data_IF_412481621805
#
_entry.id   IF_412481621805
#
_cell.length_a   1.000
_cell.length_b   1.000
_cell.length_c   1.000
_cell.angle_alpha   90.00
_cell.angle_beta   90.00
_cell.angle_gamma   90.00
#
_symmetry.space_group_name_H-M   'P 1'
#
loop_
_entity.id
_entity.type
_entity.pdbx_description
1 polymer ?
#
# COMPACT_ATOMS: atom_id res chain seq x y z
N UNK A 1 19.19 -3.32 -24.61
CA UNK A 1 17.85 -3.14 -25.05
C UNK A 1 17.42 -1.91 -23.84
N UNK A 2 16.14 -1.53 -24.45
CA UNK A 2 15.14 -0.64 -23.21
C UNK A 2 15.27 -1.11 -22.19
N UNK A 3 15.59 -0.37 -20.82
CA UNK A 3 14.80 -0.98 -19.65
C UNK A 3 14.28 0.32 -18.79
N UNK A 4 13.97 -0.12 -17.53
CA UNK A 4 12.88 1.00 -16.96
C UNK A 4 13.64 1.92 -16.35
N UNK A 5 15.14 1.99 -15.68
CA UNK A 5 15.94 2.85 -15.25
C UNK A 5 16.34 3.98 -16.90
N UNK A 6 15.49 3.97 -17.93
CA UNK A 6 15.49 4.85 -19.01
C UNK A 6 14.64 5.40 -19.12
N UNK A 7 13.76 5.32 -18.37
CA UNK A 7 11.91 6.17 -18.35
C UNK A 7 12.36 7.95 -17.59
N UNK A 8 12.32 8.52 -18.25
CA UNK A 8 11.93 9.74 -17.97
C UNK A 8 10.51 10.29 -17.42
N UNK A 9 9.85 9.73 -17.88
CA UNK A 9 8.36 10.45 -17.62
C UNK A 9 8.18 10.39 -16.03
N UNK A 10 8.25 10.39 -15.04
CA UNK A 10 7.97 10.59 -13.84
C UNK A 10 8.99 11.16 -13.32
N UNK A 11 9.66 12.37 -14.08
CA UNK A 11 10.55 13.53 -13.75
C UNK A 11 9.74 14.75 -14.92
N UNK A 12 9.42 14.24 -15.86
CA UNK A 12 8.94 15.52 -16.79
C UNK A 12 7.76 15.66 -17.22
N UNK A 13 6.99 14.24 -16.65
CA UNK A 13 5.79 14.66 -17.60
C UNK A 13 4.21 13.95 -16.42
N UNK A 14 3.32 14.99 -16.32
CA UNK A 14 1.88 14.47 -15.78
C UNK A 14 0.90 14.19 -16.71
N UNK A 15 0.12 13.58 -16.80
CA UNK A 15 -1.37 13.62 -17.60
C UNK A 15 -2.51 13.71 -16.91
N UNK A 16 -3.12 15.07 -17.13
CA UNK A 16 -4.46 15.10 -16.42
C UNK A 16 -5.75 14.81 -17.55
N UNK A 17 -6.41 13.81 -16.95
CA UNK A 17 -7.49 13.87 -17.77
C UNK A 17 -8.63 14.68 -17.40
N UNK A 18 -9.98 14.42 -18.05
CA UNK A 18 -11.18 15.47 -18.10
C UNK A 18 -11.76 15.59 -16.99
N UNK A 19 -11.71 14.70 -16.33
CA UNK A 19 -12.39 14.52 -14.73
C UNK A 19 -11.63 14.80 -13.80
N UNK A 20 -9.91 15.28 -13.92
CA UNK A 20 -9.22 15.84 -13.25
C UNK A 20 -7.98 14.97 -12.34
N UNK A 21 -8.51 13.30 -13.46
CA UNK A 21 -7.69 12.75 -12.52
C UNK A 21 -6.49 12.12 -13.31
N UNK A 22 -4.83 12.27 -12.72
CA UNK A 22 -3.52 12.59 -12.94
C UNK A 22 -2.80 11.02 -13.17
N UNK A 23 -2.17 11.05 -14.44
CA UNK A 23 -1.68 9.71 -14.04
C UNK A 23 -0.29 10.28 -14.71
N UNK A 24 1.13 9.18 -14.51
CA UNK A 24 2.37 9.47 -14.51
C UNK A 24 3.22 9.61 -15.80
N UNK A 25 2.12 9.15 -17.30
CA UNK A 25 2.38 9.35 -18.37
C UNK A 25 1.49 8.64 -19.25
N UNK A 26 1.29 8.88 -20.23
CA UNK A 26 0.26 8.54 -21.45
C UNK A 26 -0.03 7.03 -21.66
N UNK A 27 1.16 5.61 -20.88
CA UNK A 27 0.66 5.20 -21.41
C UNK A 27 0.76 4.29 -19.97
N UNK A 28 0.63 4.80 -19.07
CA UNK A 28 0.27 4.53 -17.56
C UNK A 28 -1.72 4.32 -17.77
N UNK A 29 -2.14 3.59 -17.39
CA UNK A 29 -3.47 3.34 -17.39
C UNK A 29 -3.66 3.48 -16.25
N UNK A 30 -3.51 4.19 -15.34
CA UNK A 30 -3.18 4.12 -13.79
C UNK A 30 -3.42 5.56 -12.83
N UNK A 31 -4.08 5.97 -12.49
CA UNK A 31 -3.61 7.15 -11.59
C UNK A 31 -3.29 7.32 -10.32
N UNK A 32 -2.54 8.76 -10.21
CA UNK A 32 -1.68 8.85 -8.91
C UNK A 32 -2.08 10.32 -8.72
N UNK A 33 -3.46 10.76 -8.67
CA UNK A 33 -4.20 11.57 -7.55
C UNK A 33 -5.28 12.18 -8.49
N UNK A 34 -6.02 13.34 -7.95
CA UNK A 34 -7.06 13.75 -9.00
C UNK A 34 -6.93 15.39 -7.98
N UNK A 35 -6.88 16.14 -9.11
CA UNK A 35 -7.15 17.66 -8.82
C UNK A 35 -7.74 18.14 -8.20
N UNK A 36 -8.97 17.47 -8.35
CA UNK A 36 -10.49 18.11 -7.12
C UNK A 36 -9.84 17.96 -5.98
N UNK A 37 -9.61 16.37 -5.18
CA UNK A 37 -8.53 16.75 -3.94
C UNK A 37 -7.42 17.22 -3.70
N UNK A 38 -6.25 17.58 -4.41
CA UNK A 38 -5.10 17.86 -4.32
C UNK A 38 -4.48 18.54 -5.32
N UNK A 39 -3.45 19.31 -4.46
CA UNK A 39 -2.91 20.25 -5.80
C UNK A 39 -1.90 19.42 -6.92
N UNK A 40 -1.38 20.04 -7.88
CA UNK A 40 -0.23 19.75 -9.03
C UNK A 40 0.44 19.07 -7.92
N UNK A 41 1.35 19.92 -6.71
CA UNK A 41 2.25 19.53 -6.29
C UNK A 41 2.42 18.92 -5.49
N UNK A 42 1.09 18.59 -4.86
CA UNK A 42 0.87 17.66 -3.94
C UNK A 42 1.02 16.10 -4.52
N UNK A 43 0.21 16.08 -5.78
CA UNK A 43 0.47 14.88 -6.76
C UNK A 43 1.57 14.95 -7.03
N UNK A 44 2.78 15.53 -7.53
CA UNK A 44 3.68 15.55 -8.16
C UNK A 44 4.95 15.19 -6.96
N UNK A 45 4.82 15.42 -6.03
CA UNK A 45 5.81 15.13 -4.63
C UNK A 45 5.18 14.09 -3.96
N UNK A 46 3.82 13.55 -4.27
CA UNK A 46 3.30 11.95 -3.50
C UNK A 46 3.93 10.98 -3.68
N UNK A 47 3.24 10.06 -2.55
CA UNK A 47 4.16 9.26 -2.41
C UNK A 47 4.12 8.02 -3.79
N UNK A 48 2.91 8.18 -4.24
CA UNK A 48 2.97 7.15 -5.23
C UNK A 48 4.25 8.11 -6.98
N UNK A 49 4.22 8.84 -6.89
CA UNK A 49 5.61 9.47 -7.93
C UNK A 49 6.73 8.86 -7.16
N UNK A 50 7.20 9.19 -6.45
CA UNK A 50 8.37 9.06 -5.34
C UNK A 50 8.23 7.40 -5.68
N UNK A 51 7.44 6.50 -4.83
CA UNK A 51 7.83 5.32 -5.24
C UNK A 51 7.87 5.06 -7.18
N UNK A 52 7.62 4.67 -7.85
CA UNK A 52 7.40 5.42 -9.25
C UNK A 52 8.95 5.22 -9.10
N UNK A 53 9.65 6.26 -9.31
CA UNK A 53 10.44 7.20 -9.37
C UNK A 53 11.85 6.19 -9.02
N UNK A 54 11.99 5.34 -7.57
CA UNK A 54 12.54 4.46 -7.00
C UNK A 54 12.53 3.44 -7.74
N UNK A 55 11.47 2.51 -8.42
CA UNK A 55 11.36 1.64 -9.01
C UNK A 55 12.17 1.29 -10.21
N UNK A 56 12.19 2.65 -11.05
CA UNK A 56 12.64 2.99 -12.32
C UNK A 56 14.21 3.18 -11.49
N UNK A 57 14.84 4.03 -10.82
CA UNK A 57 15.91 4.30 -10.43
C UNK A 57 16.74 2.98 -10.04
N UNK A 58 16.08 1.63 -9.59
CA UNK A 58 16.48 0.24 -9.39
C UNK A 58 16.45 -0.30 -10.59
N UNK A 59 15.80 0.17 -11.27
CA UNK A 59 15.79 -0.52 -12.66
C UNK A 59 14.70 -1.40 -12.69
N UNK A 60 13.54 -1.80 -11.74
CA UNK A 60 12.63 -2.66 -11.58
C UNK A 60 11.23 -1.49 -12.13
N UNK A 61 10.47 -2.80 -12.06
CA UNK A 61 8.91 -2.53 -12.88
C UNK A 61 8.33 -2.03 -11.73
N UNK A 62 7.54 -0.80 -11.88
CA UNK A 62 6.76 -0.27 -11.02
C UNK A 62 5.07 -0.81 -11.56
N UNK A 63 4.32 -1.70 -10.46
CA UNK A 63 2.90 -1.72 -11.30
C UNK A 63 2.17 -0.82 -11.54
N UNK A 64 2.67 0.59 -11.69
CA UNK A 64 1.71 1.69 -12.31
C UNK A 64 2.19 1.46 -14.38
N UNK A 65 3.33 0.56 -14.40
CA UNK A 65 3.82 0.81 -15.32
C UNK A 65 3.68 -1.06 -16.23
N UNK A 66 2.86 -2.07 -15.08
CA UNK A 66 2.51 -3.18 -15.15
C UNK A 66 1.42 -3.39 -16.67
N UNK A 67 1.77 -4.18 -17.98
CA UNK A 67 0.70 -4.33 -18.71
C UNK A 67 0.62 -3.25 -19.81
N UNK A 68 1.37 -2.07 -19.46
CA UNK A 68 1.06 -0.79 -20.58
C UNK A 68 2.08 -1.35 -21.95
N UNK A 69 1.64 -0.65 -22.70
CA UNK A 69 2.41 -0.62 -24.37
C UNK A 69 3.54 0.31 -24.55
N UNK A 70 4.61 0.22 -23.45
CA UNK A 70 5.54 1.23 -23.18
C UNK A 70 7.23 0.55 -23.64
N UNK A 71 7.59 1.28 -24.72
CA UNK A 71 9.12 0.69 -25.02
C UNK A 71 9.94 0.28 -23.81
N UNK A 72 9.52 0.67 -23.04
CA UNK A 72 10.85 0.51 -21.90
C UNK A 72 10.45 -0.57 -20.69
N UNK A 73 9.28 -1.58 -20.83
CA UNK A 73 9.30 -2.22 -20.46
C UNK A 73 8.64 -3.88 -21.24
N UNK A 74 8.54 -3.14 -22.44
CA UNK A 74 8.62 -4.62 -23.69
C UNK A 74 9.07 -5.68 -23.46
N UNK A 75 8.82 -6.98 -23.67
CA UNK A 75 9.27 -7.96 -23.32
C UNK A 75 9.33 -8.35 -22.32
N UNK A 76 9.49 -7.85 -21.03
CA UNK A 76 9.60 -7.85 -19.70
C UNK A 76 8.33 -8.86 -19.05
N UNK A 77 8.92 -10.03 -18.66
CA UNK A 77 8.31 -10.97 -17.80
C UNK A 77 7.32 -10.30 -16.80
N UNK A 78 5.80 -9.91 -17.14
CA UNK A 78 4.89 -8.89 -15.97
C UNK A 78 4.54 -9.88 -14.76
N UNK A 79 4.18 -11.15 -15.12
CA UNK A 79 3.90 -11.48 -14.16
C UNK A 79 5.01 -12.31 -12.67
N UNK A 80 5.58 -11.72 -13.04
CA UNK A 80 6.91 -11.86 -12.13
C UNK A 80 6.80 -10.50 -11.24
N UNK A 81 6.11 -9.72 -10.83
CA UNK A 81 6.44 -8.34 -9.79
C UNK A 81 7.73 -8.56 -8.61
N UNK A 82 8.69 -7.79 -8.57
CA UNK A 82 9.85 -8.01 -8.17
C UNK A 82 9.37 -7.91 -6.57
N UNK A 83 9.70 -8.96 -5.70
CA UNK A 83 9.46 -8.47 -4.46
C UNK A 83 9.82 -7.37 -3.77
N UNK A 84 9.06 -7.27 -2.75
CA UNK A 84 9.34 -5.62 -1.56
C UNK A 84 10.71 -5.56 -1.12
N UNK A 85 11.71 -4.50 -1.56
CA UNK A 85 13.00 -4.85 -0.83
C UNK A 85 13.53 -3.82 0.65
N UNK A 86 13.79 -4.02 1.37
CA UNK A 86 14.50 -3.27 3.16
C UNK A 86 14.31 -1.52 2.31
N UNK A 87 13.64 -1.22 2.92
CA UNK A 87 13.31 0.28 2.89
C UNK A 87 12.36 0.68 1.65
N UNK A 88 11.79 -0.29 1.27
CA UNK A 88 10.17 -0.32 0.33
C UNK A 88 9.54 0.48 1.05
N UNK A 89 8.61 1.09 0.90
CA UNK A 89 7.29 1.27 1.31
C UNK A 89 6.36 0.54 0.10
N UNK A 90 5.29 0.03 0.88
CA UNK A 90 4.73 -0.98 0.24
C UNK A 90 2.92 -0.40 0.02
N UNK A 91 2.25 -0.02 -0.48
CA UNK A 91 1.12 0.32 -0.75
C UNK A 91 -0.10 -0.03 -0.92
N UNK A 92 -1.11 -0.59 -0.85
CA UNK A 92 -2.55 -1.40 -0.77
C UNK A 92 -3.54 -0.73 -1.83
N UNK A 93 -2.99 0.64 -2.16
CA UNK A 93 -4.33 1.25 -3.18
C UNK A 93 -4.28 0.30 -4.27
N UNK A 94 -5.48 0.43 -5.08
CA UNK A 94 -5.73 0.63 -6.29
C UNK A 94 -4.20 0.19 -7.04
N UNK A 95 -4.45 -1.35 -7.46
CA UNK A 95 -2.70 -1.28 -8.50
C UNK A 95 -1.61 -1.70 -7.73
N UNK A 96 -1.49 -1.27 -6.47
CA UNK A 96 -0.01 -0.76 -5.75
C UNK A 96 0.78 -2.17 -6.12
N UNK A 97 2.15 -2.22 -5.42
CA UNK A 97 2.68 -3.78 -5.42
C UNK A 97 2.04 -4.61 -4.15
N UNK A 98 1.21 -4.02 -3.04
CA UNK A 98 0.68 -4.53 -1.92
C UNK A 98 -0.40 -4.79 -1.87
N UNK A 99 -1.54 -5.00 -2.99
CA UNK A 99 -2.37 -5.66 -3.81
C UNK A 99 -1.99 -7.26 -3.99
N UNK A 100 -0.91 -7.86 -4.53
CA UNK A 100 -0.80 -8.78 -4.60
C UNK A 100 -0.12 -9.27 -3.37
N UNK A 101 -0.44 -8.91 -2.30
CA UNK A 101 0.41 -9.59 -0.39
C UNK A 101 -1.07 -9.50 0.46
N UNK A 102 -2.64 -9.13 -0.53
CA UNK A 102 -3.94 -9.06 0.09
C UNK A 102 -4.31 -10.81 0.38
N UNK A 103 -4.42 -11.22 1.10
CA UNK A 103 -4.54 -12.88 1.23
C UNK A 103 -6.07 -12.86 2.08
N UNK A 104 -6.43 -12.32 2.33
CA UNK A 104 -8.25 -12.79 3.12
C UNK A 104 -8.35 -11.47 4.07
N UNK A 105 -10.04 -11.31 3.81
CA UNK A 105 -10.25 -10.14 4.53
C UNK A 105 -10.56 -8.74 3.98
N UNK A 106 -10.31 -8.49 3.08
CA UNK A 106 -10.18 -7.39 2.37
C UNK A 106 -11.28 -6.56 1.25
N UNK A 107 -11.80 -6.15 1.54
CA UNK A 107 -12.58 -5.33 0.03
C UNK A 107 -11.74 -5.32 -1.51
N UNK A 108 -12.58 -5.03 -2.34
CA UNK A 108 -11.83 -4.59 -3.69
C UNK A 108 -11.20 -3.08 -3.06
N UNK A 109 -9.95 -3.35 -3.70
CA UNK A 109 -9.01 -1.79 -3.53
C UNK A 109 -9.40 -0.14 -4.11
N UNK A 110 -9.54 0.36 -2.98
CA UNK A 110 -9.48 1.88 -3.29
C UNK A 110 -7.67 2.85 -3.60
N UNK A 111 -7.91 3.19 -4.57
CA UNK A 111 -6.94 4.21 -5.05
C UNK A 111 -5.63 4.68 -3.72
N UNK A 112 -6.26 5.18 -3.21
CA UNK A 112 -5.33 5.35 -1.69
C UNK A 112 -4.70 3.78 -0.83
N UNK A 113 -5.90 2.93 -1.09
CA UNK A 113 -5.84 1.47 0.34
C UNK A 113 -6.76 0.64 0.08
N UNK A 114 -6.73 -0.06 0.88
CA UNK A 114 -7.94 -1.09 1.06
C UNK A 114 -8.39 -1.52 1.99
N UNK A 115 -10.05 -1.32 2.69
CA UNK A 115 -10.79 -1.56 3.75
C UNK A 115 -10.84 -2.89 4.36
N UNK A 116 -10.49 -3.05 5.03
CA UNK A 116 -10.90 -4.11 5.80
C UNK A 116 -12.52 -4.56 5.95
N UNK A 117 -12.71 -5.99 5.32
CA UNK A 117 -14.31 -6.32 5.50
C UNK A 117 -14.34 -7.12 6.48
N UNK A 118 -13.70 -8.01 6.94
CA UNK A 118 -14.41 -8.45 7.97
C UNK A 118 -13.36 -8.43 9.59
N UNK A 119 -13.81 -8.71 10.63
CA UNK A 119 -13.31 -8.24 11.97
C UNK A 119 -11.86 -8.65 11.83
N UNK A 120 -11.28 -9.24 11.26
CA UNK A 120 -9.97 -9.90 10.54
C UNK A 120 -9.36 -9.67 8.99
N UNK A 121 -8.43 -9.73 9.07
CA UNK A 121 -7.73 -9.02 7.58
C UNK A 121 -6.76 -9.36 7.62
N UNK A 122 -6.09 -9.73 6.53
CA UNK A 122 -4.88 -10.62 6.26
C UNK A 122 -3.79 -10.30 5.29
N UNK A 123 -2.46 -10.04 5.58
CA UNK A 123 -1.27 -9.80 4.84
C UNK A 123 -0.56 -10.89 4.58
N UNK A 124 0.49 -11.46 3.21
CA UNK A 124 1.38 -12.72 3.75
C UNK A 124 2.34 -11.81 2.63
N UNK A 125 3.72 -10.98 3.85
CA UNK A 125 4.25 -10.52 2.91
C UNK A 125 5.90 -11.53 2.36
N UNK A 126 6.31 -11.29 1.46
CA UNK A 126 7.63 -12.35 1.00
C UNK A 126 9.06 -12.08 2.27
N UNK A 127 8.90 -12.81 3.01
CA UNK A 127 10.42 -13.04 3.52
C UNK A 127 11.86 -13.31 2.88
N UNK A 128 12.16 -12.70 1.48
CA UNK A 128 12.88 -13.16 0.59
C UNK A 128 14.90 -12.51 1.02
N UNK A 129 15.63 -13.24 0.97
CA UNK A 129 17.32 -12.76 1.55
C UNK A 129 16.97 -12.00 2.85
N UNK A 130 16.32 -12.23 3.98
CA UNK A 130 16.22 -12.00 5.18
C UNK A 130 16.09 -10.37 5.14
N UNK A 131 15.53 -10.26 4.36
CA UNK A 131 14.55 -8.66 4.37
C UNK A 131 14.19 -8.44 5.91
N UNK A 132 13.43 -9.58 6.56
CA UNK A 132 13.02 -8.87 7.65
C UNK A 132 13.27 -9.18 9.36
N UNK A 133 14.99 -9.79 9.37
CA UNK A 133 15.60 -10.09 10.21
C UNK A 133 16.15 -8.68 11.19
N UNK A 134 15.56 -8.29 12.41
CA UNK A 134 15.78 -7.57 12.94
C UNK A 134 15.42 -6.36 12.26
N UNK A 135 14.04 -6.57 11.42
CA UNK A 135 13.05 -5.20 11.00
C UNK A 135 12.09 -4.99 12.01
N UNK A 136 11.71 -3.57 11.90
CA UNK A 136 10.76 -3.21 12.02
C UNK A 136 9.38 -2.76 10.76
N UNK A 137 8.65 -2.86 10.89
CA UNK A 137 6.95 -2.77 10.02
C UNK A 137 6.52 -2.08 10.69
N UNK A 138 6.51 -0.88 9.65
CA UNK A 138 5.60 0.87 9.76
C UNK A 138 4.21 0.24 8.85
N UNK A 139 3.02 0.07 9.77
CA UNK A 139 2.22 0.36 9.21
C UNK A 139 1.34 0.67 9.32
N UNK A 140 1.09 2.02 8.40
CA UNK A 140 -0.29 2.73 8.01
C UNK A 140 -1.51 2.42 8.01
N UNK A 141 -2.34 2.46 8.70
CA UNK A 141 -4.14 2.50 8.85
C UNK A 141 -4.33 3.67 8.23
N UNK A 142 -5.64 3.16 8.17
CA UNK A 142 -6.99 4.35 8.04
C UNK A 142 -8.10 4.10 9.25
N UNK A 143 -8.69 4.86 9.48
CA UNK A 143 -9.21 5.10 10.58
C UNK A 143 -10.55 5.45 9.83
N UNK A 144 -11.96 4.77 9.83
CA UNK A 144 -13.58 5.57 9.51
C UNK A 144 -13.80 6.35 10.91
N UNK A 145 -14.44 7.60 10.70
CA UNK A 145 -14.91 8.15 11.67
C UNK A 145 -16.13 7.15 12.57
N UNK A 146 -15.61 7.48 14.11
CA UNK A 146 -16.80 6.66 14.58
C UNK A 146 -17.10 7.18 15.79
N UNK A 147 -18.33 6.87 16.63
CA UNK A 147 -18.98 7.94 17.75
C UNK A 147 -18.46 7.11 18.74
N UNK A 148 -17.73 5.28 18.73
CA UNK A 148 -17.12 4.61 19.89
C UNK A 148 -15.65 4.45 19.13
N UNK A 149 -14.92 4.35 20.32
CA UNK A 149 -13.15 3.93 20.29
C UNK A 149 -13.56 2.84 19.73
N UNK A 150 -12.85 2.96 18.21
CA UNK A 150 -12.67 1.57 17.41
C UNK A 150 -11.23 0.81 17.86
N UNK A 151 -10.81 -0.43 18.87
CA UNK A 151 -9.68 -0.86 19.13
C UNK A 151 -9.11 -1.65 17.52
N UNK A 152 -7.79 -1.45 17.44
CA UNK A 152 -7.05 -2.38 16.15
C UNK A 152 -5.97 -3.12 16.88
N UNK A 153 -6.35 -4.23 17.00
CA UNK A 153 -4.87 -5.25 17.02
C UNK A 153 -3.94 -5.70 16.08
N UNK A 154 -2.90 -5.68 15.60
CA UNK A 154 -2.02 -5.68 14.48
C UNK A 154 -1.29 -6.77 15.44
N UNK A 155 -1.29 -8.32 14.37
CA UNK A 155 -0.56 -9.07 15.18
C UNK A 155 0.30 -9.84 13.96
N UNK A 156 1.74 -10.26 14.31
CA UNK A 156 2.70 -11.13 13.42
C UNK A 156 2.89 -12.34 13.57
N UNK A 157 2.77 -13.41 12.88
CA UNK A 157 3.62 -14.90 13.19
C UNK A 157 5.05 -14.53 13.88
N UNK A 158 5.53 -13.28 13.75
CA UNK A 158 6.82 -13.05 14.64
C UNK A 158 6.82 -12.39 15.40
N UNK A 159 6.25 -11.41 16.21
CA UNK A 159 5.94 -10.59 16.98
C UNK A 159 4.99 -11.15 17.68
N UNK A 160 5.03 -9.84 19.15
CA UNK A 160 3.80 -9.77 20.30
C UNK A 160 2.51 -9.01 19.45
N UNK A 161 1.56 -8.99 19.54
CA UNK A 161 0.31 -8.58 19.19
C UNK A 161 0.83 -6.74 19.81
N UNK A 162 0.43 -5.57 18.78
CA UNK A 162 0.52 -4.34 19.06
C UNK A 162 -1.17 -3.88 19.17
N UNK A 163 -1.72 -3.38 19.83
CA UNK A 163 -3.00 -2.44 20.08
C UNK A 163 -3.41 -0.96 19.94
N UNK A 164 -3.95 -0.13 19.35
CA UNK A 164 -4.46 0.90 19.04
C UNK A 164 -5.67 1.65 19.15
N UNK A 165 -6.10 2.64 19.56
CA UNK A 165 -7.67 3.04 19.06
C UNK A 165 -7.72 4.35 18.24
N UNK A 166 -8.68 4.09 17.49
CA UNK A 166 -8.97 5.38 16.98
C UNK A 166 -10.45 5.38 16.89
N UNK A 167 -11.01 6.78 16.80
CA UNK A 167 -12.07 7.46 16.69
C UNK A 167 -12.57 7.89 15.76
N UNK A 168 -11.39 9.46 15.01
CA UNK A 168 -11.62 10.10 13.94
C UNK A 168 -10.95 9.65 12.57
N UNK A 169 -11.87 10.20 11.60
CA UNK A 169 -11.15 9.70 10.38
C UNK A 169 -10.05 10.31 10.00
N UNK A 170 -8.94 9.41 9.79
CA UNK A 170 -7.74 10.20 9.13
C UNK A 170 -6.30 8.62 9.06
N UNK A 171 -5.51 8.84 8.50
CA UNK A 171 -4.40 8.15 9.05
C UNK A 171 -3.81 8.06 10.17
N UNK A 172 -3.02 6.85 10.83
CA UNK A 172 -2.26 6.94 11.97
C UNK A 172 -1.66 5.61 11.61
N UNK A 173 -0.01 5.58 12.10
CA UNK A 173 0.59 4.58 12.48
C UNK A 173 0.76 3.72 13.58
N UNK A 174 0.99 2.22 13.18
CA UNK A 174 1.53 1.19 13.75
C UNK A 174 2.44 0.56 14.15
N UNK A 175 3.95 0.63 14.58
CA UNK A 175 4.87 0.13 14.50
C UNK A 175 5.30 -1.50 14.91
N UNK A 176 5.84 -2.28 14.14
CA UNK A 176 5.90 -3.32 15.46
C UNK A 176 7.21 -4.41 14.81
N UNK A 177 8.39 -4.51 15.98
CA UNK A 177 9.28 -5.36 15.79
C UNK A 177 9.22 -6.22 15.22
N UNK A 178 10.05 -6.71 14.47
CA UNK A 178 9.82 -8.42 13.56
C UNK A 178 10.90 -9.06 14.67
N UNK A 179 10.87 -9.92 14.90
CA UNK A 179 11.41 -11.19 15.67
C UNK A 179 12.56 -11.66 15.02
N UNK A 180 13.88 -12.14 15.37
CA UNK A 180 14.96 -13.01 14.76
C UNK A 180 14.45 -14.35 13.90
N UNK A 181 12.98 -14.87 14.87
CA UNK A 181 12.33 -16.28 14.46
C UNK A 181 11.73 -15.98 13.49
N UNK A 182 11.39 -14.82 12.41
CA UNK A 182 11.42 -14.85 11.20
C UNK A 182 12.73 -14.70 9.72
N UNK A 183 13.57 -15.78 10.30
CA UNK A 183 14.60 -16.07 9.59
C UNK A 183 14.07 -17.46 9.05
N UNK A 184 13.57 -18.16 9.86
CA UNK A 184 13.52 -19.45 9.68
C UNK A 184 11.98 -19.81 8.66
N UNK A 185 11.03 -18.83 8.60
CA UNK A 185 9.44 -18.83 7.85
C UNK A 185 10.13 -17.74 6.52
N UNK A 186 9.63 -18.40 5.63
CA UNK A 186 9.14 -17.69 4.11
C UNK A 186 8.17 -16.55 4.01
N UNK A 187 7.86 -16.33 4.81
CA UNK A 187 6.50 -15.17 4.80
C UNK A 187 6.31 -14.55 6.30
N UNK A 188 6.15 -13.15 6.27
CA UNK A 188 5.42 -12.25 7.37
C UNK A 188 3.55 -12.46 7.37
N UNK A 189 3.38 -13.39 7.89
CA UNK A 189 1.79 -12.84 8.03
C UNK A 189 1.28 -11.94 9.00
N UNK A 190 0.74 -11.02 8.38
CA UNK A 190 0.53 -10.01 9.22
C UNK A 190 -1.49 -9.96 9.08
N UNK A 191 -1.78 -10.14 10.59
CA UNK A 191 -3.50 -10.33 11.03
C UNK A 191 -3.34 -8.69 11.46
N UNK A 192 -4.38 -8.03 11.03
CA UNK A 192 -5.10 -6.78 11.65
C UNK A 192 -6.17 -7.11 11.84
N UNK A 193 -6.85 -7.21 13.16
CA UNK A 193 -7.82 -7.00 13.75
C UNK A 193 -8.49 -5.98 14.50
N UNK A 194 -10.26 -5.50 13.72
CA UNK A 194 -10.85 -4.13 14.44
C UNK A 194 -11.93 -4.83 15.31
N UNK A 195 -12.26 -4.11 16.46
CA UNK A 195 -13.60 -4.58 17.41
C UNK A 195 -14.55 -4.26 16.72
N UNK A 196 -14.81 -3.35 15.40
CA UNK A 196 -15.72 -3.06 14.94
C UNK A 196 -16.21 -3.12 13.71
N UNK A 197 -16.74 -3.83 12.76
CA UNK A 197 -17.01 -3.85 11.59
C UNK A 197 -18.26 -3.52 11.20
N UNK A 198 -18.50 -1.91 11.01
CA UNK A 198 -19.86 -1.18 10.23
C UNK A 198 -19.70 -0.75 9.34
N UNK A 199 -20.50 -0.41 8.36
CA UNK A 199 -20.33 0.44 6.87
C UNK A 199 -20.75 1.82 7.29
N UNK A 200 -20.34 2.39 6.67
CA UNK A 200 -20.65 3.83 6.83
C UNK A 200 -22.47 4.43 6.75
N UNK A 201 -22.89 3.54 5.47
CA UNK A 201 -24.49 3.53 6.07
C UNK A 201 -24.74 3.83 7.79
N UNK A 202 -24.35 2.83 8.45
CA UNK A 202 -24.99 2.44 9.74
C UNK A 202 -24.45 3.25 10.51
N UNK A 203 -22.72 4.14 10.38
CA UNK A 203 -22.62 5.24 10.90
C UNK A 203 -23.07 6.72 10.66
N UNK A 204 -24.05 6.53 9.93
CA UNK A 204 -24.89 7.61 8.92
C UNK A 204 -23.92 8.73 8.50
N UNK A 205 -23.10 8.19 7.86
CA UNK A 205 -21.56 9.27 6.79
C UNK A 205 -22.42 9.36 5.66
N UNK A 206 -23.00 8.14 4.96
CA UNK A 206 -23.30 7.88 3.28
C UNK A 206 -24.18 6.59 2.77
N UNK A 207 -24.66 6.57 1.94
CA UNK A 207 -25.17 5.16 1.90
C UNK A 207 -24.66 4.17 1.72
N UNK A 208 -23.12 4.10 1.71
CA UNK A 208 -21.99 2.99 1.45
C UNK A 208 -22.49 2.00 2.32
N UNK A 209 -22.89 1.15 2.19
CA UNK A 209 -23.64 -0.37 2.91
C UNK A 209 -22.29 -1.75 3.17
N UNK A 210 -21.22 -1.10 2.83
CA UNK A 210 -20.04 -2.04 3.00
C UNK A 210 -19.94 -1.94 4.54
N UNK A 211 -19.84 -3.73 4.96
CA UNK A 211 -19.12 -3.57 6.39
C UNK A 211 -17.44 -3.30 6.00
N UNK A 212 -17.21 -1.98 7.08
CA UNK A 212 -15.62 -1.90 7.06
C UNK A 212 -15.36 -1.60 8.14
N UNK A 213 -14.00 -2.19 8.74
CA UNK A 213 -13.12 -2.25 10.06
C UNK A 213 -12.41 -0.99 10.00
N UNK A 214 -10.97 -1.41 9.56
CA UNK A 214 -9.66 -0.68 9.39
C UNK A 214 -9.27 -0.57 7.73
N UNK A 215 -8.80 0.51 7.17
CA UNK A 215 -8.46 0.86 5.87
C UNK A 215 -6.67 0.13 6.42
N UNK A 216 -6.10 0.18 5.06
CA UNK A 216 -4.60 -0.13 5.01
C UNK A 216 -3.83 0.20 3.77
N UNK A 217 -3.06 1.42 4.28
CA UNK A 217 -2.32 2.25 2.94
C UNK A 217 -1.38 1.92 2.58
N UNK A 218 -0.21 1.95 3.60
CA UNK A 218 1.03 0.92 3.19
C UNK A 218 1.69 0.44 4.22
N UNK A 219 2.86 -0.18 3.94
CA UNK A 219 4.18 -0.80 4.84
C UNK A 219 4.95 -0.48 4.34
N UNK A 220 5.76 -0.16 5.53
CA UNK A 220 7.39 0.05 4.94
C UNK A 220 8.03 -0.76 6.37
N UNK A 221 9.01 -1.21 5.56
CA UNK A 221 9.74 -2.18 6.36
C UNK A 221 11.16 -1.78 6.36
N UNK A 222 11.83 -1.12 7.68
CA UNK A 222 13.05 -1.06 7.58
C UNK A 222 14.08 -1.48 8.73
N UNK A 223 15.23 -1.53 8.75
CA UNK A 223 15.71 -1.63 10.02
C UNK A 223 16.96 -0.81 10.99
N UNK A 224 16.44 -0.33 11.96
CA UNK A 224 17.31 0.28 13.00
C UNK A 224 17.87 0.84 12.49
N UNK A 225 18.36 2.45 12.29
CA UNK A 225 19.89 3.15 12.18
C UNK A 225 20.32 2.69 13.03
N UNK A 226 22.41 2.35 12.46
CA UNK A 226 22.91 1.77 13.49
C UNK A 226 24.05 2.93 13.88
#
# INVERSE_FOLDING_TARGET
MASPRQCTAPWTWLQIMTDGSVRPCCFSKRNIGNLQNNSIEDIWNGEAIKELRRYIGHNRIHPLCHNAPCKFIQGMDYDNVDPPRLGDRIFFGQYAVGSAYLTKGWHTQEYWGCWSKDEQAKISLPNTDNLLDGATADIELRGLKSECSVSVSVTTNASETVTTEFSHFGNFLISIPISKKIVDMTYLDITIAASHVLSPAQRGINNDERPIGVGITSIHIHKPSP
#
